data_IF_419318303588
#
_entry.id   IF_419318303588
#
_cell.length_a   1.000
_cell.length_b   1.000
_cell.length_c   1.000
_cell.angle_alpha   90.00
_cell.angle_beta   90.00
_cell.angle_gamma   90.00
#
_symmetry.space_group_name_H-M   'P 1'
#
loop_
_entity.id
_entity.type
_entity.pdbx_description
1 polymer ?
#
# COMPACT_ATOMS: atom_id res chain seq x y z
N UNK A 1 -4.94 -16.38 0.51
CA UNK A 1 -3.50 -16.07 1.22
C UNK A 1 -2.88 -16.76 -0.27
N UNK A 2 -1.39 -15.81 -0.26
CA UNK A 2 -0.57 -16.38 -0.93
C UNK A 2 0.95 -15.68 -0.72
N UNK A 3 1.96 -16.54 -1.26
CA UNK A 3 3.61 -16.57 -0.74
C UNK A 3 4.11 -14.75 -0.70
N UNK A 4 4.64 -14.41 -0.23
CA UNK A 4 5.18 -13.40 -0.47
C UNK A 4 6.46 -12.97 -1.23
N UNK A 5 6.25 -12.29 -2.16
CA UNK A 5 6.78 -11.43 -3.66
C UNK A 5 8.11 -11.13 -2.48
N UNK A 6 9.35 -11.53 -3.53
CA UNK A 6 10.69 -10.98 -2.96
C UNK A 6 10.73 -9.09 -2.54
N UNK A 7 10.32 -8.22 -3.11
CA UNK A 7 9.74 -7.21 -3.46
C UNK A 7 8.91 -7.18 -1.39
N UNK A 8 8.13 -7.81 -1.34
CA UNK A 8 7.35 -7.71 0.10
C UNK A 8 8.27 -8.47 1.14
N UNK A 9 8.99 -9.44 0.71
CA UNK A 9 9.85 -9.62 1.97
C UNK A 9 11.40 -8.66 2.48
N UNK A 10 11.72 -7.93 1.23
CA UNK A 10 12.74 -6.65 1.34
C UNK A 10 11.84 -5.86 1.88
N UNK A 11 10.60 -5.46 1.81
CA UNK A 11 9.99 -4.62 2.45
C UNK A 11 9.76 -4.59 3.91
N UNK A 12 9.48 -6.33 4.50
CA UNK A 12 9.09 -6.76 6.06
C UNK A 12 10.70 -6.19 6.42
N UNK A 13 11.66 -6.44 5.45
CA UNK A 13 12.98 -6.48 6.80
C UNK A 13 13.44 -5.39 6.55
N UNK A 14 13.00 -4.23 5.52
CA UNK A 14 12.90 -2.78 6.16
C UNK A 14 12.14 -2.29 7.35
N UNK A 15 11.09 -2.53 7.32
CA UNK A 15 10.56 -2.41 9.04
C UNK A 15 11.09 -3.30 9.98
N UNK A 16 11.69 -4.82 9.84
CA UNK A 16 12.30 -5.06 11.21
C UNK A 16 13.65 -3.70 10.85
N UNK A 17 14.39 -3.45 10.19
CA UNK A 17 15.78 -2.67 10.52
C UNK A 17 14.94 -1.26 10.88
N UNK A 18 14.26 -1.48 10.53
CA UNK A 18 13.46 0.48 10.95
C UNK A 18 13.28 -0.12 12.89
N UNK A 19 12.64 -1.22 13.46
CA UNK A 19 12.21 -1.29 15.06
C UNK A 19 13.48 -1.72 15.47
N UNK A 20 14.54 -2.96 14.94
CA UNK A 20 15.70 -3.06 15.56
C UNK A 20 16.53 -2.14 15.87
N UNK A 21 16.68 -0.87 14.75
CA UNK A 21 17.55 0.56 14.65
C UNK A 21 16.99 1.71 16.10
N UNK A 22 15.76 1.43 16.56
CA UNK A 22 15.69 1.84 17.87
C UNK A 22 16.34 1.28 19.57
N UNK A 23 16.88 0.29 18.99
CA UNK A 23 17.61 -0.51 20.43
C UNK A 23 17.28 -1.41 21.29
N UNK A 24 15.61 -1.76 20.61
CA UNK A 24 14.53 -2.27 20.99
C UNK A 24 15.24 -3.86 21.11
N UNK A 25 15.23 -4.76 22.07
CA UNK A 25 15.22 -6.40 21.56
C UNK A 25 14.10 -6.83 21.08
N UNK A 26 14.47 -6.89 20.26
CA UNK A 26 13.31 -8.07 19.04
C UNK A 26 12.64 -9.31 19.14
N UNK A 27 13.85 -9.88 20.39
CA UNK A 27 13.16 -11.40 20.43
C UNK A 27 12.39 -11.62 21.78
N UNK A 28 12.48 -10.93 22.73
CA UNK A 28 11.81 -9.98 23.80
C UNK A 28 10.54 -9.72 23.77
N UNK A 29 9.20 -10.37 24.31
CA UNK A 29 7.52 -10.22 23.49
C UNK A 29 7.66 -8.80 24.93
N UNK A 30 7.70 -8.76 25.60
CA UNK A 30 7.94 -7.89 26.85
C UNK A 30 8.48 -6.55 26.14
N UNK A 31 9.52 -6.29 25.46
CA UNK A 31 10.45 -5.42 25.49
C UNK A 31 10.05 -4.50 24.46
N UNK A 32 9.06 -5.70 23.06
CA UNK A 32 8.45 -4.98 21.96
C UNK A 32 7.11 -4.48 22.67
N UNK A 33 6.27 -5.24 23.53
CA UNK A 33 5.52 -4.10 24.33
C UNK A 33 5.63 -3.31 24.81
N UNK A 34 6.43 -3.21 25.84
CA UNK A 34 7.02 -1.72 26.45
C UNK A 34 6.83 -0.47 25.35
N UNK A 35 8.20 -0.95 24.14
CA UNK A 35 8.19 0.10 23.51
C UNK A 35 6.96 0.04 22.78
N UNK A 36 6.55 -0.52 21.83
CA UNK A 36 5.43 -0.54 21.43
C UNK A 36 4.13 0.98 22.09
N UNK A 37 3.93 0.46 23.44
CA UNK A 37 3.30 1.60 24.64
C UNK A 37 4.07 2.68 24.52
N UNK A 38 5.47 2.82 24.64
CA UNK A 38 6.01 3.97 24.47
C UNK A 38 5.57 4.86 23.54
N UNK A 39 6.18 4.29 22.28
CA UNK A 39 5.60 4.91 20.98
C UNK A 39 4.04 5.39 21.16
N UNK A 40 3.51 4.73 21.60
CA UNK A 40 2.09 5.17 21.73
C UNK A 40 1.54 6.48 22.22
N UNK A 41 1.82 6.03 23.52
CA UNK A 41 2.21 7.41 24.92
C UNK A 41 2.54 8.28 24.09
N UNK A 42 4.01 8.83 23.31
CA UNK A 42 4.66 9.80 23.06
C UNK A 42 3.89 10.48 21.76
N UNK A 43 3.32 9.42 20.65
CA UNK A 43 2.12 9.82 20.15
C UNK A 43 1.07 10.50 20.23
N UNK A 44 0.20 10.26 21.26
CA UNK A 44 -0.58 10.61 21.80
C UNK A 44 -0.69 12.07 22.25
N UNK A 45 0.72 11.84 23.15
CA UNK A 45 1.20 13.42 23.69
C UNK A 45 1.38 14.48 22.79
N UNK A 46 1.69 13.80 21.35
CA UNK A 46 2.36 15.05 20.28
C UNK A 46 1.32 15.02 19.52
N UNK A 47 0.35 14.50 19.75
CA UNK A 47 -1.07 14.38 18.57
C UNK A 47 -0.76 14.28 17.41
N UNK A 48 -1.61 14.18 16.37
CA UNK A 48 -1.93 14.17 14.77
C UNK A 48 -2.12 12.69 13.83
N UNK A 49 -1.89 12.87 12.41
CA UNK A 49 -2.26 11.34 12.06
C UNK A 49 -1.52 10.45 12.41
N UNK A 50 -1.88 8.81 12.28
CA UNK A 50 -1.07 7.73 12.75
C UNK A 50 -0.40 7.67 11.99
N UNK A 51 1.31 7.08 12.64
CA UNK A 51 2.25 7.12 11.71
C UNK A 51 2.39 5.75 11.11
N UNK A 52 1.54 5.45 9.91
CA UNK A 52 1.05 4.21 9.39
C UNK A 52 2.71 3.58 9.03
N UNK A 53 3.45 3.89 8.65
CA UNK A 53 5.20 2.98 8.42
C UNK A 53 5.38 2.45 10.12
N UNK A 54 5.63 3.65 10.59
CA UNK A 54 5.65 3.16 12.35
C UNK A 54 4.70 1.78 12.68
N UNK A 55 3.42 2.00 12.70
CA UNK A 55 2.24 0.72 13.11
C UNK A 55 2.66 -0.21 12.27
N UNK A 56 2.97 -0.68 11.05
CA UNK A 56 3.24 -1.26 10.31
C UNK A 56 4.59 -2.10 10.38
N UNK A 57 5.45 -1.16 11.28
CA UNK A 57 6.96 -1.66 11.56
C UNK A 57 6.63 -2.55 13.13
N UNK A 58 5.81 -1.83 13.95
CA UNK A 58 5.79 -2.70 14.70
C UNK A 58 4.66 -3.73 14.73
N UNK A 59 3.88 -3.95 13.94
CA UNK A 59 3.16 -4.84 13.92
C UNK A 59 3.88 -6.08 13.17
N UNK A 60 5.01 -5.90 12.41
CA UNK A 60 5.96 -6.84 11.66
C UNK A 60 6.89 -7.67 13.05
N UNK A 61 7.35 -6.49 13.93
CA UNK A 61 7.87 -7.13 15.01
C UNK A 61 7.60 -8.37 16.13
N UNK A 62 6.12 -7.47 16.06
CA UNK A 62 5.25 -8.80 16.74
C UNK A 62 4.68 -10.07 16.19
N UNK A 63 4.52 -9.76 14.78
CA UNK A 63 4.23 -11.09 14.06
C UNK A 63 5.91 -12.00 13.99
N UNK A 64 6.88 -11.30 14.07
CA UNK A 64 8.10 -12.14 13.98
C UNK A 64 8.54 -12.83 15.37
N UNK A 65 7.46 -12.32 16.33
CA UNK A 65 7.44 -13.22 17.63
C UNK A 65 6.76 -13.97 17.48
N UNK A 66 5.30 -14.03 17.02
CA UNK A 66 4.76 -15.08 16.60
C UNK A 66 5.11 -16.49 15.95
N UNK A 67 5.63 -15.88 14.82
CA UNK A 67 6.33 -16.96 14.50
C UNK A 67 7.35 -17.94 15.13
N UNK A 68 8.37 -17.05 15.65
CA UNK A 68 9.23 -17.94 16.56
C UNK A 68 8.64 -18.68 17.55
N UNK A 69 7.47 -18.51 18.15
CA UNK A 69 6.81 -19.42 19.11
C UNK A 69 5.82 -20.08 18.45
N UNK A 70 5.21 -20.30 17.37
CA UNK A 70 4.48 -21.24 16.68
C UNK A 70 4.89 -21.77 15.55
N UNK A 71 5.98 -23.24 15.93
CA UNK A 71 6.45 -24.15 14.96
C UNK A 71 5.50 -24.40 13.13
N UNK A 72 6.29 -23.74 12.47
CA UNK A 72 5.65 -23.92 11.37
C UNK A 72 4.73 -22.52 10.77
N UNK A 73 4.83 -21.79 11.55
CA UNK A 73 3.78 -20.32 10.96
C UNK A 73 5.25 -19.64 10.42
N UNK A 74 4.05 -19.00 9.38
CA UNK A 74 4.94 -18.13 7.89
C UNK A 74 3.95 -16.78 7.83
N UNK A 75 5.25 -16.11 7.12
CA UNK A 75 4.34 -14.82 6.84
C UNK A 75 3.73 -15.09 5.65
N UNK A 76 2.48 -14.50 5.03
CA UNK A 76 1.83 -14.86 3.89
C UNK A 76 0.96 -13.52 3.64
N UNK A 77 0.70 -13.16 2.32
CA UNK A 77 0.06 -11.64 2.00
C UNK A 77 -1.51 -12.09 1.98
N UNK A 78 -2.21 -11.88 2.69
CA UNK A 78 -3.83 -11.97 2.38
C UNK A 78 -4.14 -11.29 1.46
N UNK A 79 -4.92 -11.80 0.21
CA UNK A 79 -5.80 -10.98 -0.77
C UNK A 79 -6.83 -11.19 -0.97
N UNK A 80 -7.57 -11.57 0.18
CA UNK A 80 -8.95 -10.84 0.20
C UNK A 80 -9.02 -9.53 0.86
N UNK A 81 -10.38 -8.91 1.05
CA UNK A 81 -10.77 -7.55 1.24
C UNK A 81 -9.89 -7.01 0.81
N UNK A 82 -9.83 -5.54 1.50
CA UNK A 82 -9.99 -4.00 0.92
C UNK A 82 -8.32 -4.07 0.32
N UNK A 83 -7.19 -4.97 1.25
CA UNK A 83 -5.87 -4.37 0.38
C UNK A 83 -5.42 -5.47 0.91
N UNK A 84 -3.70 -6.00 0.15
CA UNK A 84 -2.86 -6.77 0.62
C UNK A 84 -2.31 -6.27 1.83
N UNK A 85 -2.83 -7.20 2.86
CA UNK A 85 -1.99 -6.97 3.79
C UNK A 85 -1.15 -8.44 4.29
N UNK A 86 0.05 -8.56 5.08
CA UNK A 86 1.12 -9.05 5.62
C UNK A 86 -0.19 -9.88 6.58
N UNK A 87 -0.06 -11.42 6.77
CA UNK A 87 -0.36 -12.25 7.65
C UNK A 87 0.58 -13.23 8.63
N UNK A 88 0.42 -13.67 9.86
CA UNK A 88 1.33 -14.97 10.05
C UNK A 88 0.18 -16.24 10.04
N UNK A 89 0.45 -17.04 9.06
CA UNK A 89 -0.57 -18.50 8.73
C UNK A 89 0.10 -19.46 9.44
N UNK A 90 -0.45 -20.12 10.09
CA UNK A 90 -0.17 -21.94 10.35
C UNK A 90 0.74 -22.60 9.74
N UNK A 91 1.12 -23.72 9.86
CA UNK A 91 1.36 -24.82 8.81
C UNK A 91 0.51 -25.12 7.56
N UNK A 92 -0.72 -25.71 8.23
CA UNK A 92 -2.07 -26.04 7.48
C UNK A 92 -2.35 -24.49 6.53
N UNK A 93 -2.28 -23.43 7.04
CA UNK A 93 -2.72 -22.38 6.28
C UNK A 93 -4.30 -22.31 6.64
N UNK A 94 -4.60 -22.81 7.73
CA UNK A 94 -6.15 -22.79 8.16
C UNK A 94 -6.61 -21.64 8.87
N UNK A 95 -5.71 -21.31 10.32
CA UNK A 95 -5.45 -20.65 10.52
C UNK A 95 -4.66 -19.08 10.56
N UNK A 96 -4.93 -18.08 10.31
CA UNK A 96 -4.03 -16.58 10.55
C UNK A 96 -4.25 -15.97 11.64
N UNK A 97 -3.27 -15.04 11.56
CA UNK A 97 -3.43 -13.80 12.99
C UNK A 97 -3.16 -12.67 11.61
N UNK A 98 -3.51 -11.50 12.18
CA UNK A 98 -3.14 -10.28 11.23
C UNK A 98 -2.53 -8.95 12.76
N UNK A 99 -0.74 -8.89 12.52
CA UNK A 99 -0.40 -8.32 13.69
C UNK A 99 -0.42 -6.51 13.23
N UNK A 100 -0.52 -6.37 11.97
CA UNK A 100 -0.56 -5.02 11.32
C UNK A 100 -1.69 -4.45 11.26
N UNK A 101 -3.55 -5.79 11.54
CA UNK A 101 -4.35 -5.22 12.18
C UNK A 101 -4.35 -4.88 13.19
N UNK A 102 -4.26 -5.90 14.03
CA UNK A 102 -4.29 -6.25 15.68
C UNK A 102 -3.21 -4.27 16.40
N UNK A 103 -2.38 -4.34 15.79
CA UNK A 103 -1.84 -2.93 16.15
C UNK A 103 -2.00 -2.02 16.00
N UNK A 104 -3.01 -2.20 14.41
CA UNK A 104 -3.33 -0.58 14.47
C UNK A 104 -4.90 -0.30 15.20
N UNK A 105 -5.79 -1.62 15.52
CA UNK A 105 -6.95 -1.39 16.33
C UNK A 105 -6.35 -1.15 17.74
N UNK A 106 -5.06 -1.62 18.08
CA UNK A 106 -4.94 -0.69 19.79
C UNK A 106 -4.44 0.03 19.40
N UNK A 107 -3.47 0.48 18.73
CA UNK A 107 -3.43 2.67 18.37
C UNK A 107 -4.87 3.03 18.22
N UNK A 108 -5.78 2.87 18.17
CA UNK A 108 -7.08 3.41 17.94
C UNK A 108 -7.56 3.47 19.54
N UNK A 109 -7.76 2.15 20.32
CA UNK A 109 -7.90 1.63 20.87
C UNK A 109 -7.14 2.28 23.08
N UNK A 110 -5.97 1.86 22.36
CA UNK A 110 -4.77 2.22 23.11
C UNK A 110 -4.14 1.09 23.33
N UNK A 111 -2.83 0.73 23.71
CA UNK A 111 -1.81 -0.06 23.84
C UNK A 111 -1.25 0.21 25.14
N UNK A 112 -1.84 -1.03 26.41
CA UNK A 112 -1.40 -1.56 27.62
C UNK A 112 -0.01 -1.88 27.49
N UNK A 113 1.18 -1.61 28.23
CA UNK A 113 2.53 -2.03 28.21
C UNK A 113 2.64 -3.59 28.43
N UNK A 114 1.51 -4.09 29.04
CA UNK A 114 1.86 -5.49 28.81
C UNK A 114 1.27 -6.30 27.96
N UNK A 115 0.73 -5.60 27.08
CA UNK A 115 -0.91 -5.93 25.76
C UNK A 115 0.10 -7.27 24.88
N UNK A 116 1.26 -6.79 24.81
CA UNK A 116 2.42 -7.83 23.84
C UNK A 116 2.83 -8.81 23.86
N UNK A 117 3.06 -8.93 25.11
CA UNK A 117 3.39 -10.71 25.81
C UNK A 117 2.20 -11.12 25.47
N UNK A 118 0.83 -11.15 26.33
CA UNK A 118 0.02 -11.49 26.53
C UNK A 118 -0.73 -11.83 24.53
N UNK A 119 -0.32 -10.77 24.28
CA UNK A 119 -0.93 -11.12 22.63
C UNK A 119 -0.28 -12.33 22.03
N UNK A 120 1.08 -12.24 21.70
CA UNK A 120 2.14 -13.17 21.04
C UNK A 120 1.69 -14.39 21.82
N UNK A 121 1.66 -14.94 22.93
CA UNK A 121 1.16 -16.10 23.33
C UNK A 121 -0.26 -16.54 22.90
N UNK A 122 -1.07 -15.53 22.79
CA UNK A 122 -2.30 -16.23 22.71
C UNK A 122 -2.56 -16.30 20.38
N UNK A 123 -2.01 -15.82 20.24
CA UNK A 123 -1.85 -16.14 18.57
C UNK A 123 -0.96 -17.16 18.40
N UNK A 124 0.39 -17.10 18.76
CA UNK A 124 0.82 -18.93 19.01
C UNK A 124 0.24 -19.74 19.06
N UNK A 125 -0.82 -20.00 20.33
CA UNK A 125 -1.50 -20.89 20.86
C UNK A 125 -3.01 -20.85 19.83
N UNK A 126 -3.36 -20.16 19.11
CA UNK A 126 -4.37 -20.29 18.05
C UNK A 126 -3.57 -20.80 16.91
N UNK A 127 -2.67 -20.54 16.37
CA UNK A 127 -1.89 -20.72 14.84
C UNK A 127 -1.22 -22.49 15.62
N UNK A 128 -1.47 -23.57 16.55
CA UNK A 128 -0.89 -24.53 16.73
C UNK A 128 -2.22 -25.42 17.44
N UNK A 129 -3.50 -24.80 18.12
CA UNK A 129 -4.67 -25.66 18.21
C UNK A 129 -5.03 -26.44 17.04
N UNK A 130 -4.71 -25.35 15.71
CA UNK A 130 -5.53 -26.41 14.48
C UNK A 130 -4.88 -27.94 14.40
N UNK A 131 -3.90 -27.99 14.85
CA UNK A 131 -2.96 -29.30 14.26
C UNK A 131 -3.91 -30.54 14.99
N UNK A 132 -4.81 -30.22 15.98
CA UNK A 132 -4.71 -31.22 16.82
C UNK A 132 -6.23 -31.72 17.03
N UNK A 133 -6.93 -31.18 16.13
CA UNK A 133 -8.45 -31.55 16.51
C UNK A 133 -8.49 -32.71 15.27
N UNK A 134 -8.29 -33.70 15.96
CA UNK A 134 -9.11 -34.98 15.27
C UNK A 134 -10.60 -34.70 15.14
N UNK A 135 -11.28 -34.35 14.06
CA UNK A 135 -12.57 -33.85 14.12
C UNK A 135 -13.51 -35.03 15.01
N UNK A 136 -14.36 -34.33 15.85
CA UNK A 136 -15.23 -34.71 16.16
C UNK A 136 -15.96 -35.42 15.28
N UNK A 137 -16.60 -36.62 15.46
CA UNK A 137 -17.25 -37.44 14.72
C UNK A 137 -18.64 -36.65 14.84
N UNK A 138 -19.36 -35.95 14.43
CA UNK A 138 -20.68 -35.57 14.81
C UNK A 138 -21.64 -36.44 14.52
N UNK A 139 -22.69 -37.32 15.27
CA UNK A 139 -23.41 -37.97 14.74
C UNK A 139 -24.78 -37.09 14.04
N UNK A 140 -24.67 -37.35 12.99
CA UNK A 140 -25.98 -36.87 12.18
C UNK A 140 -26.95 -36.59 12.35
N UNK A 141 -27.78 -35.89 12.85
CA UNK A 141 -29.62 -35.82 13.21
C UNK A 141 -29.91 -35.53 11.76
N UNK A 142 -31.01 -36.45 11.75
CA UNK A 142 -32.22 -36.41 10.45
C UNK A 142 -32.61 -35.43 10.72
N UNK A 143 -33.31 -33.89 10.13
CA UNK A 143 -33.82 -32.67 9.95
C UNK A 143 -34.65 -32.97 8.84
N UNK A 144 -36.02 -33.67 9.05
CA UNK A 144 -36.79 -32.74 8.40
C UNK A 144 -36.90 -31.97 8.02
N UNK A 145 -37.72 -31.02 6.89
CA UNK A 145 -38.12 -30.19 6.89
C UNK A 145 -38.38 -29.61 5.26
N UNK A 146 -38.95 -30.33 4.37
CA UNK A 146 -39.47 -30.36 3.09
C UNK A 146 -40.06 -28.66 2.80
N UNK A 147 -39.78 -28.12 2.45
CA UNK A 147 -40.34 -26.58 1.99
C UNK A 147 -40.35 -26.33 0.43
N UNK A 148 -41.52 -26.45 -0.02
CA UNK A 148 -42.14 -26.19 -1.25
C UNK A 148 -41.25 -24.99 -2.04
N UNK A 149 -41.37 -25.15 -3.44
CA UNK A 149 -40.41 -24.64 -3.71
C UNK A 149 -41.79 -23.52 -5.24
N UNK A 150 -42.19 -22.33 -4.70
CA UNK A 150 -42.67 -21.07 -5.51
C UNK A 150 -42.14 -21.29 -6.82
N UNK A 151 -43.48 -21.00 -8.24
CA UNK A 151 -42.70 -20.47 -9.62
C UNK A 151 -42.11 -19.28 -9.85
N UNK A 152 -41.46 -19.03 -10.76
CA UNK A 152 -40.50 -17.71 -11.56
C UNK A 152 -41.68 -17.19 -12.03
N UNK A 153 -41.86 -15.45 -12.13
CA UNK A 153 -42.53 -15.22 -13.12
C UNK A 153 -41.29 -14.57 -14.45
N UNK A 154 -42.08 -14.72 -15.57
CA UNK A 154 -41.42 -14.81 -17.04
C UNK A 154 -41.41 -13.56 -17.37
N UNK A 155 -40.04 -12.90 -17.82
CA UNK A 155 -40.20 -11.61 -18.21
C UNK A 155 -39.44 -11.89 -19.72
N UNK A 156 -40.14 -11.70 -21.24
CA UNK A 156 -39.58 -11.51 -22.15
C UNK A 156 -39.47 -9.87 -22.26
N UNK A 157 -38.08 -9.52 -22.78
CA UNK A 157 -38.37 -8.21 -23.87
C UNK A 157 -36.96 -8.44 -24.61
N UNK A 158 -36.83 -7.90 -26.05
CA UNK A 158 -35.99 -7.79 -27.41
C UNK A 158 -35.07 -6.69 -26.78
N UNK A 159 -33.61 -7.33 -27.46
CA UNK A 159 -32.96 -6.07 -27.45
C UNK A 159 -31.99 -6.47 -29.10
N UNK A 160 -32.50 -5.34 -29.50
CA UNK A 160 -31.56 -4.90 -31.63
C UNK A 160 -30.15 -5.34 -31.11
N UNK A 161 -29.55 -6.27 -31.99
CA UNK A 161 -28.24 -6.24 -32.31
C UNK A 161 -27.60 -4.89 -33.01
N UNK A 162 -26.63 -4.45 -32.77
CA UNK A 162 -26.26 -3.21 -33.66
C UNK A 162 -24.95 -3.25 -33.04
N UNK A 163 -24.23 -4.10 -34.08
CA UNK A 163 -22.49 -4.43 -33.98
C UNK A 163 -21.82 -3.30 -34.56
N UNK A 164 -21.22 -2.06 -34.44
CA UNK A 164 -19.94 -1.44 -34.27
C UNK A 164 -18.94 -1.69 -35.05
N UNK A 165 -18.60 -2.18 -36.82
CA UNK A 165 -17.48 -2.29 -37.24
C UNK A 165 -15.79 -1.76 -36.21
N UNK A 166 -14.90 -3.12 -35.82
CA UNK A 166 -13.94 -2.20 -35.04
C UNK A 166 -12.68 -2.18 -35.92
N UNK A 167 -12.09 -0.84 -36.75
CA UNK A 167 -10.94 -1.09 -37.33
C UNK A 167 -10.03 -1.76 -36.10
N UNK A 168 -9.36 -1.88 -36.99
CA UNK A 168 -8.02 -2.80 -36.69
C UNK A 168 -7.43 -1.11 -36.53
N UNK A 169 -6.33 -1.40 -35.55
CA UNK A 169 -5.71 -0.20 -35.10
C UNK A 169 -3.85 -1.26 -35.01
N UNK A 170 -2.93 -0.47 -36.11
CA UNK A 170 -1.76 -0.98 -36.48
C UNK A 170 -0.55 -2.02 -35.70
N UNK A 171 -0.15 -2.99 -34.96
CA UNK A 171 0.57 -3.40 -34.33
C UNK A 171 1.62 -2.68 -33.60
N UNK A 172 1.39 -2.94 -32.15
CA UNK A 172 2.01 -2.74 -31.10
C UNK A 172 3.28 -3.33 -31.42
N UNK A 173 4.64 -2.56 -31.55
CA UNK A 173 5.80 -3.08 -31.22
C UNK A 173 6.27 -3.95 -29.76
N UNK A 174 7.22 -4.79 -29.85
CA UNK A 174 7.38 -5.82 -28.56
C UNK A 174 7.68 -4.53 -27.42
N UNK A 175 6.76 -4.96 -26.69
CA UNK A 175 6.87 -4.62 -24.83
C UNK A 175 8.15 -5.05 -24.28
N UNK A 176 9.42 -4.23 -24.06
CA UNK A 176 10.85 -4.62 -23.89
C UNK A 176 10.41 -4.45 -22.22
N UNK A 177 11.07 -5.57 -21.21
CA UNK A 177 10.92 -5.82 -19.59
C UNK A 177 10.94 -3.71 -19.64
N UNK A 178 9.62 -3.51 -18.46
CA UNK A 178 9.23 -2.26 -17.88
C UNK A 178 10.50 -2.31 -17.17
N UNK A 179 11.22 -1.33 -17.06
CA UNK A 179 12.64 -0.45 -15.86
C UNK A 179 12.12 -0.89 -14.78
N UNK A 180 12.39 -1.54 -13.77
CA UNK A 180 12.14 -1.08 -12.40
C UNK A 180 13.29 0.12 -12.13
N UNK A 181 13.11 0.86 -10.47
CA UNK A 181 13.79 1.55 -10.00
C UNK A 181 15.31 1.25 -9.62
N UNK A 182 15.83 -0.03 -9.41
CA UNK A 182 16.73 -0.21 -9.43
C UNK A 182 17.47 -0.68 -11.21
N UNK A 183 16.73 -0.40 -11.97
CA UNK A 183 17.54 -0.67 -13.34
C UNK A 183 18.26 0.42 -14.06
N UNK A 184 17.82 1.71 -13.06
CA UNK A 184 18.49 2.86 -13.38
C UNK A 184 19.61 3.27 -13.10
N UNK A 185 20.25 3.46 -14.17
CA UNK A 185 21.72 4.16 -14.27
C UNK A 185 22.21 4.66 -12.83
N UNK A 186 21.15 5.16 -12.17
CA UNK A 186 21.40 6.01 -10.70
C UNK A 186 20.43 5.72 -10.09
N UNK A 187 20.12 3.92 -9.31
CA UNK A 187 19.38 3.58 -8.37
C UNK A 187 19.02 4.91 -7.33
N UNK A 188 17.72 5.46 -7.36
CA UNK A 188 16.94 6.17 -6.33
C UNK A 188 17.58 5.86 -5.13
N UNK A 189 17.05 6.53 -3.83
CA UNK A 189 17.28 6.02 -2.70
C UNK A 189 15.74 5.44 -1.81
N UNK A 190 15.59 4.75 -0.95
CA UNK A 190 14.34 4.17 -0.67
C UNK A 190 13.50 5.60 -0.49
N UNK A 191 13.92 6.65 0.46
CA UNK A 191 13.64 7.58 0.71
C UNK A 191 13.04 8.39 -0.61
N UNK A 192 13.68 9.07 -1.57
CA UNK A 192 13.62 9.14 -2.82
C UNK A 192 12.24 8.46 -3.50
N UNK A 193 12.17 7.35 -3.85
CA UNK A 193 11.11 6.03 -3.77
C UNK A 193 10.19 6.42 -3.45
N UNK A 194 9.84 6.53 -1.92
CA UNK A 194 8.85 6.13 -1.08
C UNK A 194 8.53 7.62 -1.17
N UNK A 195 9.17 9.06 -1.69
CA UNK A 195 8.15 10.42 -1.73
C UNK A 195 8.11 10.28 -2.83
N UNK A 196 8.82 10.11 -3.68
CA UNK A 196 7.73 9.66 -5.27
C UNK A 196 6.38 9.16 -5.03
N UNK A 197 6.09 7.74 -4.32
CA UNK A 197 5.15 7.00 -4.55
C UNK A 197 4.05 7.80 -4.01
N UNK A 198 4.34 8.66 -2.84
CA UNK A 198 3.62 9.37 -1.79
C UNK A 198 2.80 10.44 -2.78
N UNK A 199 3.64 11.14 -3.41
CA UNK A 199 3.31 12.65 -4.46
C UNK A 199 2.23 12.11 -5.11
N UNK A 200 2.88 11.15 -6.01
CA UNK A 200 2.09 10.42 -7.00
C UNK A 200 0.34 10.14 -6.43
N UNK A 201 0.40 8.85 -5.64
CA UNK A 201 -1.05 8.82 -4.80
C UNK A 201 -1.56 10.02 -4.36
N UNK A 202 -1.05 11.19 -3.97
CA UNK A 202 -1.94 12.37 -3.72
C UNK A 202 -2.37 13.53 -5.06
N UNK A 203 -1.37 13.56 -5.99
CA UNK A 203 -2.10 14.09 -7.31
C UNK A 203 -3.10 13.28 -7.84
N UNK A 204 -2.99 12.03 -7.85
CA UNK A 204 -4.28 11.03 -8.21
C UNK A 204 -5.51 11.30 -7.26
N UNK A 205 -5.48 11.43 -6.23
CA UNK A 205 -6.39 11.90 -5.05
C UNK A 205 -7.16 13.12 -5.39
N UNK A 206 -6.26 13.80 -6.07
CA UNK A 206 -6.98 15.33 -6.38
C UNK A 206 -7.51 15.62 -6.64
N UNK A 207 -6.99 14.74 -8.25
CA UNK A 207 -7.38 15.28 -9.51
C UNK A 207 -8.77 13.94 -9.16
N UNK A 208 -9.09 13.09 -8.40
CA UNK A 208 -10.60 12.75 -8.27
C UNK A 208 -11.29 13.25 -8.03
N UNK A 209 -11.40 14.68 -7.12
CA UNK A 209 -11.44 15.12 -6.60
C UNK A 209 -11.93 16.90 -7.50
N UNK A 210 -10.88 17.41 -8.00
CA UNK A 210 -10.49 18.17 -8.76
C UNK A 210 -10.09 18.10 -10.18
N UNK A 211 -10.37 17.69 -11.14
CA UNK A 211 -9.79 17.69 -12.66
C UNK A 211 -8.85 18.65 -12.91
N UNK A 212 -8.93 19.91 -12.14
CA UNK A 212 -8.00 21.22 -12.44
C UNK A 212 -6.73 20.96 -11.35
N UNK A 213 -6.81 19.70 -10.07
CA UNK A 213 -5.43 19.70 -9.68
C UNK A 213 -4.16 20.88 -9.94
N UNK A 214 -3.62 21.38 -9.21
CA UNK A 214 -2.62 22.43 -9.48
C UNK A 214 -1.11 21.52 -8.90
N UNK A 215 -0.18 22.20 -9.96
CA UNK A 215 1.39 21.19 -9.41
C UNK A 215 1.84 21.20 -8.04
N UNK A 216 2.18 20.13 -7.61
CA UNK A 216 2.56 20.87 -6.17
C UNK A 216 4.10 20.46 -5.75
N UNK A 217 4.79 20.78 -4.75
CA UNK A 217 5.87 20.20 -4.29
C UNK A 217 6.15 19.60 -3.19
N UNK A 218 7.03 18.53 -2.69
CA UNK A 218 6.89 17.80 -1.52
C UNK A 218 8.30 18.08 -0.80
N UNK A 219 8.97 18.44 0.36
CA UNK A 219 10.12 18.64 0.18
C UNK A 219 9.92 18.02 1.90
N UNK A 220 11.26 16.79 2.29
CA UNK A 220 11.72 17.01 3.69
C UNK A 220 12.57 17.17 4.05
N UNK A 221 12.39 17.87 5.16
CA UNK A 221 13.16 18.93 6.12
C UNK A 221 13.37 18.65 7.78
N UNK A 222 14.06 18.21 8.48
CA UNK A 222 14.39 17.83 9.57
C UNK A 222 13.20 16.44 9.83
N UNK A 223 13.01 15.78 9.23
CA UNK A 223 11.73 14.50 8.74
C UNK A 223 10.77 15.06 9.17
N UNK A 224 9.88 16.18 8.87
CA UNK A 224 9.31 17.07 8.64
C UNK A 224 8.55 16.81 7.12
N UNK A 225 7.60 16.66 5.98
CA UNK A 225 7.02 16.90 5.00
C UNK A 225 6.40 18.05 4.70
N UNK A 226 6.75 19.26 4.05
CA UNK A 226 6.09 19.86 3.92
C UNK A 226 5.28 20.02 2.63
N UNK A 227 4.41 20.74 2.06
CA UNK A 227 3.52 20.23 1.30
C UNK A 227 3.42 22.02 0.55
N UNK A 228 3.04 22.45 -0.70
CA UNK A 228 3.00 23.61 -1.22
C UNK A 228 2.90 23.28 -3.01
N UNK A 229 1.44 24.43 -2.97
CA UNK A 229 0.93 24.21 -4.69
C UNK A 229 0.92 25.08 -4.94
N UNK A 230 1.55 25.07 -6.25
CA UNK A 230 1.85 25.90 -7.64
C UNK A 230 1.13 26.34 -8.59
N UNK A 231 1.25 27.12 -9.18
CA UNK A 231 0.48 27.39 -10.62
C UNK A 231 0.92 26.74 -11.97
N UNK A 232 2.62 26.04 -11.84
CA UNK A 232 3.57 25.66 -12.39
C UNK A 232 4.33 24.74 -12.21
N UNK A 233 4.46 24.25 -12.82
CA UNK A 233 5.72 22.70 -12.87
C UNK A 233 7.10 23.78 -12.58
N UNK A 234 7.63 24.72 -13.41
CA UNK A 234 8.75 25.57 -12.76
C UNK A 234 8.98 26.09 -11.70
N UNK A 235 7.86 27.19 -11.38
CA UNK A 235 7.83 27.39 -10.00
C UNK A 235 7.82 26.80 -8.47
N UNK A 236 6.89 25.27 -9.01
CA UNK A 236 7.57 24.19 -7.92
C UNK A 236 8.94 23.85 -7.57
N UNK A 237 9.44 23.71 -8.77
CA UNK A 237 10.79 22.97 -9.14
C UNK A 237 11.65 24.44 -8.14
N UNK A 238 11.20 25.46 -8.60
CA UNK A 238 12.52 26.82 -8.02
C UNK A 238 12.05 26.72 -6.27
N UNK A 239 11.07 26.42 -6.20
CA UNK A 239 11.12 26.42 -4.44
C UNK A 239 11.67 24.77 -3.66
N UNK A 240 11.72 23.69 -4.39
CA UNK A 240 12.34 22.93 -3.99
C UNK A 240 13.65 22.68 -4.14
N UNK A 241 14.51 23.51 -5.04
CA UNK A 241 15.77 23.79 -4.96
C UNK A 241 16.33 24.89 -3.81
N UNK A 242 15.61 26.01 -3.45
CA UNK A 242 15.52 26.68 -2.47
C UNK A 242 15.35 26.13 -1.21
N UNK A 243 14.47 24.91 -1.04
CA UNK A 243 13.78 24.35 0.42
C UNK A 243 15.49 24.29 1.07
N UNK A 244 16.43 23.78 0.59
CA UNK A 244 17.76 23.11 1.56
C UNK A 244 17.05 21.81 2.09
N UNK A 245 15.97 21.14 1.35
CA UNK A 245 15.82 19.59 1.82
C UNK A 245 17.21 18.83 1.05
N UNK A 246 17.04 17.35 2.02
CA UNK A 246 17.44 16.74 2.14
C UNK A 246 16.74 15.47 1.21
N UNK A 247 15.60 15.38 0.56
CA UNK A 247 14.50 14.79 -0.17
C UNK A 247 13.58 15.92 -0.75
N UNK A 248 13.14 15.47 -2.04
CA UNK A 248 12.27 16.53 -2.63
C UNK A 248 11.16 15.95 -3.50
N UNK A 249 10.20 16.12 -3.90
CA UNK A 249 9.03 15.57 -5.08
C UNK A 249 8.70 16.70 -5.97
N UNK A 250 8.09 16.63 -7.31
CA UNK A 250 7.22 17.27 -7.61
C UNK A 250 6.75 16.42 -8.59
N UNK A 251 5.07 16.60 -8.45
CA UNK A 251 3.90 16.18 -8.92
C UNK A 251 3.69 17.00 -10.10
N UNK A 252 2.94 16.72 -11.35
CA UNK A 252 2.37 17.64 -12.19
C UNK A 252 1.04 16.85 -13.15
N UNK A 253 0.44 17.45 -13.46
CA UNK A 253 -0.62 16.76 -15.03
C UNK A 253 0.43 16.88 -15.95
N UNK A 254 0.48 15.45 -16.93
CA UNK A 254 1.08 15.74 -18.16
C UNK A 254 0.15 14.59 -19.18
N UNK A 255 1.22 13.72 -19.98
CA UNK A 255 1.53 13.07 -21.03
C UNK A 255 2.44 12.47 -21.20
N UNK A 256 2.16 10.44 -21.22
CA UNK A 256 3.16 9.61 -21.26
C UNK A 256 3.73 10.32 -22.84
N UNK A 257 5.17 10.07 -22.49
CA UNK A 257 5.81 10.16 -23.97
C UNK A 257 5.46 9.34 -25.08
N UNK A 258 4.93 8.00 -24.72
CA UNK A 258 5.00 7.16 -26.25
C UNK A 258 3.39 7.17 -26.72
N UNK A 259 2.29 7.60 -26.01
CA UNK A 259 1.35 7.68 -26.76
C UNK A 259 0.61 8.23 -26.45
N UNK A 260 1.18 9.74 -26.04
CA UNK A 260 0.89 10.95 -24.84
C UNK A 260 -0.63 10.83 -24.58
N UNK A 261 -0.69 9.46 -23.54
CA UNK A 261 -1.51 9.03 -22.62
C UNK A 261 -1.99 10.14 -21.56
N UNK A 262 -2.75 10.93 -20.84
CA UNK A 262 -2.81 11.44 -19.52
C UNK A 262 -2.46 11.13 -18.76
N UNK A 263 -1.30 11.85 -17.96
CA UNK A 263 -0.43 10.93 -16.92
C UNK A 263 -0.72 11.88 -15.42
N UNK A 264 -0.23 11.18 -14.39
CA UNK A 264 0.04 11.96 -13.73
C UNK A 264 2.42 11.79 -13.54
N UNK A 265 2.56 12.68 -13.44
CA UNK A 265 3.95 12.46 -13.84
C UNK A 265 4.31 13.29 -11.98
N UNK A 266 5.66 12.42 -11.76
CA UNK A 266 6.54 12.95 -10.54
C UNK A 266 7.84 12.51 -10.63
N UNK A 267 8.67 14.12 -10.53
CA UNK A 267 10.22 13.67 -10.33
C UNK A 267 10.49 13.50 -8.61
N UNK A 268 11.29 12.70 -8.56
CA UNK A 268 11.52 12.70 -6.55
C UNK A 268 13.37 12.63 -6.62
N UNK A 269 14.02 13.27 -5.91
CA UNK A 269 15.55 12.69 -5.66
C UNK A 269 16.11 13.29 -4.18
N UNK A 270 16.66 12.99 -4.13
CA UNK A 270 17.55 13.21 -2.74
C UNK A 270 18.78 14.50 -3.04
N UNK A 271 18.75 15.03 -2.23
CA UNK A 271 20.09 16.44 -2.86
C UNK A 271 21.28 15.79 -3.46
N UNK A 272 21.39 16.63 -4.64
CA UNK A 272 22.90 16.71 -5.28
C UNK A 272 22.65 15.04 -6.00
N UNK A 273 21.68 13.81 -6.02
CA UNK A 273 21.51 13.38 -6.84
C UNK A 273 20.27 13.34 -8.22
N UNK A 274 20.93 12.64 -9.18
CA UNK A 274 19.94 12.31 -10.05
C UNK A 274 18.34 12.19 -9.75
N UNK A 275 17.17 12.97 -10.62
CA UNK A 275 15.78 12.34 -9.87
C UNK A 275 15.25 11.31 -10.77
N UNK A 276 14.43 10.75 -9.82
CA UNK A 276 13.67 9.54 -10.45
C UNK A 276 12.71 10.10 -11.04
N UNK A 277 12.29 9.76 -12.16
CA UNK A 277 11.04 9.92 -13.05
C UNK A 277 9.67 8.55 -13.16
N UNK A 278 8.80 9.36 -12.34
CA UNK A 278 7.64 8.08 -12.45
C UNK A 278 6.51 8.75 -12.84
N UNK A 279 5.50 7.77 -13.81
CA UNK A 279 4.38 8.21 -14.21
C UNK A 279 3.09 7.16 -13.87
N UNK A 280 1.84 7.76 -13.65
CA UNK A 280 0.57 6.66 -13.51
C UNK A 280 -0.39 7.03 -14.69
N UNK A 281 -0.70 6.67 -16.07
CA UNK A 281 -1.68 7.05 -16.22
C UNK A 281 -3.31 6.71 -15.36
N UNK A 282 -3.76 7.78 -16.44
CA UNK A 282 -5.15 8.37 -15.47
C UNK A 282 -6.16 8.31 -16.53
N UNK A 283 -7.30 7.47 -16.19
CA UNK A 283 -8.65 8.03 -17.26
C UNK A 283 -9.32 9.50 -16.70
N UNK A 284 -9.21 10.61 -17.29
CA UNK A 284 -10.05 12.10 -16.95
C UNK A 284 -11.57 11.74 -16.46
N UNK A 285 -11.92 12.28 -15.79
CA UNK A 285 -13.21 12.33 -15.58
C UNK A 285 -14.00 12.64 -16.60
N UNK A 286 -15.28 12.07 -16.98
CA UNK A 286 -16.18 12.04 -17.72
C UNK A 286 -17.33 13.11 -17.36
N UNK A 287 -17.46 13.85 -18.50
CA UNK A 287 -18.61 15.02 -17.92
C UNK A 287 -20.27 14.47 -17.82
N UNK A 288 -21.13 14.56 -17.18
CA UNK A 288 -22.24 13.84 -17.22
C UNK A 288 -22.99 13.96 -18.38
N UNK A 289 -23.07 15.10 -19.12
CA UNK A 289 -23.41 15.13 -20.59
C UNK A 289 -23.06 13.82 -21.72
N UNK A 290 -21.87 13.00 -21.36
CA UNK A 290 -21.70 11.82 -22.36
C UNK A 290 -21.97 10.59 -21.63
N UNK A 291 -22.61 10.58 -20.56
CA UNK A 291 -22.95 9.49 -19.81
C UNK A 291 -23.23 9.34 -18.81
N UNK A 292 -22.80 8.15 -18.05
CA UNK A 292 -22.53 8.31 -16.26
C UNK A 292 -21.37 9.42 -15.86
N UNK A 293 -21.07 9.68 -15.21
CA UNK A 293 -19.91 10.22 -14.91
C UNK A 293 -19.16 9.67 -13.67
N UNK A 294 -18.06 9.84 -14.43
CA UNK A 294 -17.30 8.84 -13.45
C UNK A 294 -15.60 9.93 -12.85
N UNK A 295 -15.64 9.82 -12.34
CA UNK A 295 -14.01 10.47 -11.57
C UNK A 295 -13.06 9.83 -12.25
N UNK A 296 -11.83 10.85 -12.11
CA UNK A 296 -10.76 10.38 -12.85
C UNK A 296 -10.32 9.52 -11.88
N UNK A 297 -9.44 8.50 -12.83
CA UNK A 297 -9.35 7.44 -11.68
C UNK A 297 -7.90 6.81 -12.52
N UNK A 298 -7.06 5.55 -12.02
CA UNK A 298 -5.40 5.43 -11.99
C UNK A 298 -5.79 4.40 -13.25
N UNK A 299 -4.93 4.20 -14.14
CA UNK A 299 -5.02 2.97 -15.25
C UNK A 299 -4.18 2.28 -15.32
N UNK A 300 -3.55 1.07 -14.74
CA UNK A 300 -2.51 0.41 -15.08
C UNK A 300 -1.63 0.31 -13.69
N UNK A 301 -0.31 -0.02 -13.73
CA UNK A 301 0.68 0.35 -12.73
C UNK A 301 1.80 1.81 -13.03
N UNK A 302 2.54 2.28 -11.98
CA UNK A 302 3.06 3.27 -12.27
C UNK A 302 4.13 2.42 -13.42
N UNK A 303 4.39 3.40 -13.81
CA UNK A 303 5.57 3.18 -15.28
C UNK A 303 6.95 3.90 -14.39
N UNK A 304 8.35 3.90 -14.35
CA UNK A 304 9.60 4.03 -14.34
C UNK A 304 10.04 5.09 -15.58
N UNK A 305 10.32 6.88 -16.14
CA UNK A 305 10.42 6.99 -16.85
C UNK A 305 12.34 6.90 -17.37
N UNK A 306 12.83 6.81 -15.94
CA UNK A 306 13.89 7.14 -15.91
C UNK A 306 14.38 7.73 -15.00
N UNK A 307 15.72 8.21 -15.38
CA UNK A 307 16.35 9.32 -14.47
C UNK A 307 16.52 10.94 -15.09
N UNK A 308 15.97 12.09 -14.16
CA UNK A 308 15.96 13.38 -14.75
C UNK A 308 17.17 14.52 -14.26
N UNK A 309 17.65 15.25 -14.31
CA UNK A 309 18.60 15.99 -13.39
C UNK A 309 17.75 16.39 -11.79
N UNK A 310 19.23 16.53 -11.44
CA UNK A 310 18.83 16.46 -9.68
C UNK A 310 17.91 18.36 -9.61
N UNK A 311 16.72 17.48 -8.73
CA UNK A 311 15.76 18.92 -8.26
C UNK A 311 16.43 19.73 -6.94
N UNK A 312 17.68 18.90 -6.45
CA UNK A 312 17.78 19.85 -5.44
C UNK A 312 19.62 20.01 -5.49
#
# INVERSE_FOLDING_TARGET
MRALTPNERHHLDGLRAHVRSSGVDTSAADAVGTFVHRTHASWVAAGGPVPEGLVAALGVALGDLVVARAAGARWMMRTAGSGLTPAVVSLSGAAAVLPLDDIRARWDTGCAPGWGAGYVVAAAAHLTEETGTTSPTVPTPRSSAETAPLPPPAVTTSRPDVTPARSAAPNATPAGPVPTPADLPYPPSPSAQGLALRALGQMLDALAADPSARPFAVVEVGGRADLEEFDDTPAARAWVRASGASCAAVAWVGVLPDDGAPAVLVEACDARRPSLRVAHEYAPARPAGAGRARPARPVGDPIVLGNGAPLL
#
